data_IF_291310356065
#
_entry.id   IF_291310356065
#
_cell.length_a   1.000
_cell.length_b   1.000
_cell.length_c   1.000
_cell.angle_alpha   90.00
_cell.angle_beta   90.00
_cell.angle_gamma   90.00
#
_symmetry.space_group_name_H-M   'P 1'
#
loop_
_entity.id
_entity.type
_entity.pdbx_description
1 polymer ?
#
# COMPACT_ATOMS: atom_id res chain seq x y z
N UNK A 1 3.67 -33.07 8.21
CA UNK A 1 4.49 -33.45 7.04
C UNK A 1 3.25 -33.96 6.53
N UNK A 2 2.95 -32.41 5.78
CA UNK A 2 1.93 -32.24 4.81
C UNK A 2 2.39 -33.10 3.35
N UNK A 3 1.28 -33.39 2.75
CA UNK A 3 1.46 -34.07 1.44
C UNK A 3 1.95 -33.60 0.30
N UNK A 4 2.09 -32.59 0.31
CA UNK A 4 2.60 -31.63 -0.14
C UNK A 4 4.61 -31.49 0.11
N UNK A 5 5.17 -31.12 1.09
CA UNK A 5 6.20 -31.91 1.76
C UNK A 5 6.81 -33.11 1.12
N UNK A 6 5.86 -33.78 0.65
CA UNK A 6 6.29 -35.28 0.18
C UNK A 6 6.24 -35.31 -1.34
N UNK A 7 5.74 -34.31 -1.88
CA UNK A 7 5.69 -34.05 -3.45
C UNK A 7 6.45 -33.74 -4.15
N UNK A 8 7.15 -32.62 -3.20
CA UNK A 8 8.14 -31.95 -3.76
C UNK A 8 9.64 -32.59 -3.27
N UNK A 9 9.53 -33.10 -2.22
CA UNK A 9 10.52 -34.21 -2.10
C UNK A 9 10.64 -35.04 -2.74
N UNK A 10 9.70 -35.62 -3.72
CA UNK A 10 9.65 -37.05 -4.72
C UNK A 10 10.10 -35.90 -5.68
N UNK A 11 9.55 -35.19 -6.45
CA UNK A 11 10.02 -33.79 -7.87
C UNK A 11 11.63 -33.70 -7.60
N UNK A 12 12.09 -33.54 -6.25
CA UNK A 12 13.80 -33.51 -6.27
C UNK A 12 14.52 -34.72 -6.19
N UNK A 13 13.54 -35.38 -5.46
CA UNK A 13 14.35 -37.16 -6.30
C UNK A 13 14.35 -37.81 -7.61
N UNK A 14 13.19 -36.93 -8.04
CA UNK A 14 13.35 -36.81 -10.05
C UNK A 14 14.35 -36.61 -10.32
N UNK A 15 14.56 -35.07 -10.19
CA UNK A 15 15.61 -34.40 -10.66
C UNK A 15 17.03 -34.79 -10.46
N UNK A 16 16.88 -35.47 -9.46
CA UNK A 16 18.11 -35.66 -8.67
C UNK A 16 19.09 -37.23 -9.79
N UNK A 17 17.78 -38.07 -9.92
CA UNK A 17 18.00 -38.83 -10.66
C UNK A 17 17.97 -39.02 -12.45
N UNK A 18 17.80 -37.50 -12.52
CA UNK A 18 18.16 -36.79 -14.16
C UNK A 18 16.43 -37.58 -14.73
N UNK A 19 15.41 -37.81 -14.42
CA UNK A 19 14.27 -38.45 -14.94
C UNK A 19 13.04 -37.84 -15.19
N UNK A 20 13.77 -36.09 -14.50
CA UNK A 20 12.47 -35.01 -15.46
C UNK A 20 13.73 -33.97 -16.11
N UNK A 21 13.43 -32.95 -16.96
CA UNK A 21 14.14 -31.92 -17.05
C UNK A 21 13.91 -30.63 -15.97
N UNK A 22 14.88 -30.12 -15.70
CA UNK A 22 14.45 -28.71 -15.04
C UNK A 22 13.50 -27.82 -15.55
N UNK A 23 12.83 -27.60 -16.33
CA UNK A 23 11.72 -26.97 -16.55
C UNK A 23 10.70 -27.00 -16.60
N UNK A 24 10.47 -28.82 -16.69
CA UNK A 24 9.29 -29.77 -16.05
C UNK A 24 9.06 -29.47 -14.30
N UNK A 25 10.39 -29.74 -13.73
CA UNK A 25 10.54 -29.56 -12.21
C UNK A 25 9.87 -28.34 -12.83
N UNK A 26 10.23 -26.78 -12.89
CA UNK A 26 9.66 -25.49 -12.30
C UNK A 26 8.56 -25.82 -13.27
N UNK A 27 8.29 -26.06 -13.99
CA UNK A 27 6.48 -25.94 -14.21
C UNK A 27 5.56 -26.58 -13.37
N UNK A 28 6.41 -27.32 -12.98
CA UNK A 28 5.15 -28.14 -12.07
C UNK A 28 5.20 -27.54 -10.57
N UNK A 29 6.63 -26.72 -9.88
CA UNK A 29 6.57 -26.25 -9.14
C UNK A 29 5.90 -24.94 -9.07
N UNK A 30 5.73 -24.03 -10.07
CA UNK A 30 5.16 -23.03 -9.95
C UNK A 30 3.47 -23.12 -10.28
N UNK A 31 2.87 -24.13 -10.55
CA UNK A 31 1.76 -24.20 -10.42
C UNK A 31 1.14 -24.44 -9.15
N UNK A 32 2.08 -25.13 -8.28
CA UNK A 32 1.37 -25.07 -6.81
C UNK A 32 1.79 -24.15 -6.00
N UNK A 33 3.00 -23.48 -6.59
CA UNK A 33 2.64 -21.89 -5.51
C UNK A 33 2.00 -21.03 -5.67
N UNK A 34 1.77 -20.72 -7.26
CA UNK A 34 0.24 -20.12 -7.40
C UNK A 34 -0.73 -20.38 -6.64
N UNK A 35 -1.17 -21.89 -6.94
CA UNK A 35 -2.51 -22.61 -6.45
C UNK A 35 -2.26 -22.27 -4.50
N UNK A 36 -1.52 -22.36 -4.05
CA UNK A 36 -0.93 -21.67 -2.77
C UNK A 36 -1.10 -19.99 -2.65
N UNK A 37 -0.69 -19.44 -3.41
CA UNK A 37 -1.48 -18.07 -3.58
C UNK A 37 -2.63 -17.64 -3.18
N UNK A 38 -3.05 -18.66 -4.46
CA UNK A 38 -4.47 -18.32 -4.58
C UNK A 38 -5.56 -18.88 -3.04
N UNK A 39 -4.99 -19.86 -2.71
CA UNK A 39 -5.97 -20.31 -1.31
C UNK A 39 -5.24 -19.60 -0.34
N UNK A 40 -4.23 -19.20 -0.49
CA UNK A 40 -3.67 -18.01 0.65
C UNK A 40 -4.45 -16.63 0.91
N UNK A 41 -4.41 -16.22 -0.63
CA UNK A 41 -5.36 -15.06 -0.91
C UNK A 41 -6.59 -15.52 -0.60
N UNK A 42 -7.66 -16.47 -1.11
CA UNK A 42 -8.91 -17.25 -0.40
C UNK A 42 -9.35 -16.97 0.94
N UNK A 43 -7.93 -17.83 1.70
CA UNK A 43 -8.18 -18.06 3.20
C UNK A 43 -8.22 -16.75 3.75
N UNK A 44 -7.25 -15.74 3.35
CA UNK A 44 -7.11 -14.38 3.87
C UNK A 44 -8.31 -13.72 3.44
N UNK A 45 -8.99 -13.50 2.45
CA UNK A 45 -10.11 -13.16 1.96
C UNK A 45 -11.34 -13.49 2.99
N UNK A 46 -11.63 -15.26 3.18
CA UNK A 46 -12.31 -15.43 3.94
C UNK A 46 -12.13 -14.97 5.58
N UNK A 47 -11.22 -15.21 6.27
CA UNK A 47 -10.96 -14.93 7.30
C UNK A 47 -11.15 -13.04 7.60
N UNK A 48 -11.00 -12.33 6.46
CA UNK A 48 -11.25 -10.92 6.79
C UNK A 48 -12.82 -10.54 6.39
N UNK A 49 -13.53 -11.46 5.74
CA UNK A 49 -14.90 -11.59 5.67
C UNK A 49 -15.58 -12.07 7.06
N UNK A 50 -14.57 -13.32 7.81
CA UNK A 50 -15.68 -12.89 9.28
C UNK A 50 -15.11 -12.12 10.23
N UNK A 51 -14.03 -11.49 10.20
CA UNK A 51 -13.27 -10.36 10.89
C UNK A 51 -14.60 -8.90 10.52
N UNK A 52 -14.50 -8.89 9.22
CA UNK A 52 -15.94 -7.78 8.93
C UNK A 52 -17.07 -8.22 9.41
N UNK A 53 -17.69 -9.35 9.66
CA UNK A 53 -19.13 -9.74 10.29
C UNK A 53 -18.82 -9.59 11.51
N UNK A 54 -17.65 -9.96 12.50
CA UNK A 54 -17.54 -10.01 13.60
C UNK A 54 -17.85 -8.87 14.40
N UNK A 55 -17.25 -7.78 13.85
CA UNK A 55 -17.08 -6.63 14.08
C UNK A 55 -18.32 -5.59 12.85
N UNK A 56 -19.10 -6.31 12.33
CA UNK A 56 -20.55 -5.83 12.12
C UNK A 56 -21.54 -6.42 13.25
N UNK A 57 -21.22 -7.53 14.07
CA UNK A 57 -22.23 -8.15 15.11
C UNK A 57 -21.66 -6.77 16.44
N UNK A 58 -21.10 -5.97 16.37
CA UNK A 58 -21.09 -5.28 17.89
C UNK A 58 -21.92 -4.07 17.95
N UNK A 59 -22.33 -3.70 17.44
CA UNK A 59 -24.14 -2.76 16.74
C UNK A 59 -25.12 -2.72 16.17
N UNK A 60 -25.88 -3.92 16.55
CA UNK A 60 -27.19 -4.22 16.52
C UNK A 60 -27.92 -2.94 16.89
N UNK A 61 -28.36 -2.26 15.64
CA UNK A 61 -29.02 -0.81 15.91
C UNK A 61 -29.20 0.31 14.99
N UNK A 62 -28.45 0.13 14.14
CA UNK A 62 -28.85 1.16 13.08
C UNK A 62 -28.94 0.36 11.36
N UNK A 63 -29.93 0.18 10.94
CA UNK A 63 -30.45 -0.62 9.98
C UNK A 63 -29.96 -0.22 8.93
N UNK A 64 -29.55 -0.89 8.11
CA UNK A 64 -28.65 -1.18 6.65
C UNK A 64 -29.75 -0.32 5.38
N UNK A 65 -28.84 1.11 5.25
CA UNK A 65 -30.52 1.12 4.19
C UNK A 65 -29.61 0.75 2.63
N UNK A 66 -29.86 0.86 1.73
CA UNK A 66 -29.74 0.57 0.59
C UNK A 66 -29.27 1.76 0.48
N UNK A 67 -29.50 3.16 -0.15
CA UNK A 67 -29.00 4.18 -0.31
C UNK A 67 -29.09 5.55 0.52
N UNK A 68 -27.78 6.51 1.12
CA UNK A 68 -27.80 7.71 1.31
C UNK A 68 -27.12 8.21 0.20
N UNK A 69 -27.63 9.54 -0.19
CA UNK A 69 -27.13 10.44 -0.86
C UNK A 69 -27.41 11.63 -0.31
N UNK A 70 -26.02 12.40 -0.29
CA UNK A 70 -26.20 13.97 0.35
C UNK A 70 -25.42 14.93 -0.43
N UNK A 71 -26.74 15.80 -0.89
CA UNK A 71 -26.20 17.09 -1.67
C UNK A 71 -26.78 18.37 -0.92
N UNK A 72 -25.20 19.26 -1.26
CA UNK A 72 -25.65 20.81 -0.92
C UNK A 72 -24.60 20.91 0.52
N UNK A 73 -25.07 21.45 1.91
CA UNK A 73 -24.43 21.17 2.85
C UNK A 73 -25.39 20.16 4.15
N UNK A 74 -24.59 19.12 4.32
CA UNK A 74 -25.34 18.33 5.17
C UNK A 74 -24.64 17.79 6.20
N UNK A 75 -25.66 17.49 7.31
CA UNK A 75 -24.71 16.76 8.43
C UNK A 75 -26.10 15.94 8.75
N UNK A 76 -24.90 14.48 9.21
CA UNK A 76 -25.71 13.49 9.67
C UNK A 76 -24.67 12.59 10.93
N UNK A 77 -25.66 12.26 11.77
CA UNK A 77 -24.81 11.08 12.93
C UNK A 77 -24.94 9.60 12.36
N UNK A 78 -23.88 9.48 11.88
CA UNK A 78 -23.39 7.78 11.38
C UNK A 78 -23.81 7.83 10.36
N UNK A 79 -23.44 7.22 8.99
CA UNK A 79 -24.33 6.59 8.35
C UNK A 79 -23.99 4.81 8.19
N UNK A 80 -24.78 4.12 8.17
CA UNK A 80 -24.45 2.43 7.62
C UNK A 80 -25.67 2.02 6.49
N UNK A 81 -25.17 2.22 5.24
CA UNK A 81 -25.85 1.75 4.13
C UNK A 81 -24.85 0.42 3.00
N UNK A 82 -25.43 0.40 1.65
CA UNK A 82 -25.24 -0.26 1.05
C UNK A 82 -24.21 0.66 0.06
N UNK A 83 -24.95 1.97 -0.66
CA UNK A 83 -24.49 3.22 -1.53
C UNK A 83 -24.67 4.20 -0.60
N UNK A 84 -23.32 4.68 -0.53
CA UNK A 84 -23.07 6.33 0.64
C UNK A 84 -22.96 6.96 -1.26
N UNK A 85 -23.35 8.44 -1.23
CA UNK A 85 -22.73 9.45 -1.92
C UNK A 85 -22.34 10.49 -1.18
N UNK A 86 -21.78 11.59 -1.37
CA UNK A 86 -21.82 13.02 -0.84
C UNK A 86 -20.98 13.78 -2.02
N UNK A 87 -21.62 14.32 -2.50
CA UNK A 87 -21.70 15.27 -3.83
C UNK A 87 -21.19 16.91 -3.39
N UNK A 88 -21.60 17.17 -2.11
CA UNK A 88 -21.98 18.42 -1.58
C UNK A 88 -20.81 18.66 -0.32
N UNK A 89 -20.95 19.41 0.52
CA UNK A 89 -20.26 19.53 1.80
C UNK A 89 -21.00 18.77 2.79
N UNK A 90 -20.56 17.36 3.37
CA UNK A 90 -20.86 16.75 4.46
C UNK A 90 -20.28 16.68 5.67
N UNK A 91 -20.67 16.70 6.99
CA UNK A 91 -20.11 16.21 7.90
C UNK A 91 -20.69 14.98 9.08
N UNK A 92 -20.33 13.97 9.07
CA UNK A 92 -20.65 12.80 9.66
C UNK A 92 -20.02 12.60 11.05
N UNK A 93 -21.04 13.11 12.10
CA UNK A 93 -20.77 12.95 13.34
C UNK A 93 -21.11 11.53 14.24
N UNK A 94 -19.48 10.44 13.83
CA UNK A 94 -19.51 9.36 14.10
C UNK A 94 -19.26 8.43 12.94
N UNK A 95 -19.25 7.07 12.72
CA UNK A 95 -19.28 6.25 11.98
C UNK A 95 -19.73 6.59 10.72
N UNK A 96 -18.68 6.11 9.22
CA UNK A 96 -19.43 5.61 8.15
C UNK A 96 -19.17 3.94 7.85
N UNK A 97 -20.34 3.22 7.53
CA UNK A 97 -20.44 1.92 7.29
C UNK A 97 -20.97 1.95 6.08
N UNK A 98 -20.85 1.50 4.67
CA UNK A 98 -21.40 1.58 3.11
C UNK A 98 -19.81 0.74 2.22
N UNK A 99 -21.23 0.05 1.88
CA UNK A 99 -20.06 -0.88 0.66
C UNK A 99 -19.19 -0.15 -0.54
N UNK A 100 -20.26 0.84 -1.18
CA UNK A 100 -19.41 1.36 -2.17
C UNK A 100 -19.49 2.81 -1.75
N UNK A 101 -18.45 4.24 -1.41
CA UNK A 101 -19.09 5.27 -0.88
C UNK A 101 -18.20 6.11 -1.86
N UNK A 102 -18.60 7.26 -2.49
CA UNK A 102 -18.28 8.07 -3.65
C UNK A 102 -18.74 9.60 -2.95
N UNK A 103 -17.27 9.65 -3.03
CA UNK A 103 -17.01 11.29 -2.42
C UNK A 103 -16.69 12.22 -3.14
N UNK A 104 -17.46 13.04 -4.31
CA UNK A 104 -16.86 14.16 -4.91
C UNK A 104 -16.84 15.53 -4.27
N UNK A 105 -17.64 15.81 -3.33
CA UNK A 105 -17.70 16.88 -2.78
C UNK A 105 -16.48 17.25 -1.64
N UNK A 106 -16.69 17.71 -0.41
CA UNK A 106 -15.92 18.01 0.56
C UNK A 106 -16.94 17.30 2.03
N UNK A 107 -16.43 16.01 2.17
CA UNK A 107 -16.56 15.44 3.38
C UNK A 107 -16.12 15.38 4.84
N UNK A 108 -16.42 15.36 5.33
CA UNK A 108 -15.87 15.06 6.87
C UNK A 108 -16.30 13.92 7.99
N UNK A 109 -15.72 12.92 8.31
CA UNK A 109 -15.99 11.79 9.20
C UNK A 109 -15.11 11.86 10.40
N UNK A 110 -16.30 12.60 11.47
CA UNK A 110 -15.26 12.02 12.75
C UNK A 110 -15.42 11.33 13.38
N UNK A 111 -16.21 9.94 12.98
CA UNK A 111 -15.81 8.71 13.63
C UNK A 111 -14.44 7.82 12.88
N UNK A 112 -15.12 6.48 12.62
CA UNK A 112 -13.88 5.62 11.74
C UNK A 112 -14.89 5.48 10.34
N UNK A 113 -14.41 4.79 9.15
CA UNK A 113 -14.34 4.59 7.69
C UNK A 113 -14.27 3.11 7.63
N UNK A 114 -15.91 2.69 7.47
CA UNK A 114 -15.51 1.12 7.14
C UNK A 114 -16.40 1.07 5.54
N UNK A 115 -15.45 0.32 4.55
CA UNK A 115 -16.03 0.42 3.17
C UNK A 115 -15.59 -1.10 2.61
N UNK A 116 -16.33 -1.48 1.25
CA UNK A 116 -15.85 -2.04 0.27
C UNK A 116 -14.90 -1.70 -0.17
N UNK A 117 -15.62 -0.46 -0.93
CA UNK A 117 -14.71 0.63 -1.87
C UNK A 117 -15.21 2.05 -1.65
N UNK A 118 -13.84 2.77 -1.76
CA UNK A 118 -14.47 3.86 -1.40
C UNK A 118 -13.57 5.18 -2.43
N UNK A 119 -14.13 5.86 -3.50
CA UNK A 119 -13.35 6.20 -4.13
C UNK A 119 -13.90 7.69 -3.88
N UNK A 120 -12.68 8.82 -4.02
CA UNK A 120 -12.58 10.54 -3.10
C UNK A 120 -12.01 11.38 -4.59
N UNK A 121 -12.97 11.64 -5.02
CA UNK A 121 -12.42 12.73 -6.40
C UNK A 121 -12.45 14.26 -5.66
N UNK A 122 -13.23 14.29 -3.98
CA UNK A 122 -12.58 15.75 -3.98
C UNK A 122 -12.12 15.91 -2.36
N UNK A 123 -12.63 16.34 -1.45
CA UNK A 123 -11.95 16.12 -0.16
C UNK A 123 -12.11 15.61 1.19
N UNK A 124 -11.51 14.60 1.31
CA UNK A 124 -12.12 13.52 2.30
C UNK A 124 -10.95 13.88 3.49
N UNK A 125 -11.67 13.62 4.67
CA UNK A 125 -11.30 13.80 6.21
C UNK A 125 -12.00 12.84 6.92
N UNK A 126 -10.89 11.66 7.13
CA UNK A 126 -11.88 10.44 8.45
C UNK A 126 -10.69 11.07 9.58
N UNK A 127 -11.52 11.21 10.82
CA UNK A 127 -10.66 11.58 11.99
C UNK A 127 -9.86 10.28 12.43
N UNK A 128 -10.88 8.98 12.47
CA UNK A 128 -10.66 7.51 12.99
C UNK A 128 -10.40 6.60 12.13
N UNK A 129 -10.38 4.96 12.52
CA UNK A 129 -9.61 4.57 11.59
C UNK A 129 -10.27 4.30 10.35
N UNK A 130 -9.75 3.68 9.26
CA UNK A 130 -10.18 3.48 8.06
C UNK A 130 -9.95 2.04 7.40
N UNK A 131 -10.90 1.24 6.96
CA UNK A 131 -10.82 -0.03 6.88
C UNK A 131 -11.76 -0.63 5.45
N UNK A 132 -10.97 -1.46 4.73
CA UNK A 132 -11.67 -2.00 3.36
C UNK A 132 -11.11 -2.76 2.32
N UNK A 133 -11.57 -2.79 1.05
CA UNK A 133 -10.76 -3.44 0.51
C UNK A 133 -10.24 -2.55 -0.55
N UNK A 134 -10.98 -1.21 -1.04
CA UNK A 134 -10.61 -0.73 -2.06
C UNK A 134 -10.48 0.82 -1.56
N UNK A 135 -9.42 1.52 -2.35
CA UNK A 135 -9.77 2.71 -2.03
C UNK A 135 -8.78 3.81 -3.19
N UNK A 136 -9.71 4.53 -3.71
CA UNK A 136 -9.27 5.04 -5.07
C UNK A 136 -9.23 6.85 -4.38
N UNK A 137 -8.43 7.59 -4.70
CA UNK A 137 -8.30 9.11 -4.38
C UNK A 137 -7.51 9.84 -5.42
N UNK A 138 -8.74 10.63 -6.12
CA UNK A 138 -7.73 11.20 -6.87
C UNK A 138 -7.94 12.76 -6.70
N UNK A 139 -8.24 13.16 -5.14
CA UNK A 139 -8.35 14.61 -4.74
C UNK A 139 -7.25 14.77 -3.57
N UNK A 140 -8.01 15.21 -2.40
CA UNK A 140 -7.28 15.74 -1.35
C UNK A 140 -8.01 14.84 0.01
N UNK A 141 -7.14 13.96 0.48
CA UNK A 141 -7.18 12.92 1.63
C UNK A 141 -6.92 12.75 2.89
N UNK A 142 -7.56 12.89 4.13
CA UNK A 142 -6.48 12.48 4.91
C UNK A 142 -7.13 12.13 6.13
N UNK A 143 -6.26 10.82 6.53
CA UNK A 143 -6.60 9.95 7.73
C UNK A 143 -6.24 10.47 8.52
N UNK A 144 -6.56 10.31 10.01
CA UNK A 144 -6.63 10.75 10.62
C UNK A 144 -5.58 9.60 12.11
N UNK A 145 -6.08 8.57 11.76
CA UNK A 145 -5.56 6.84 12.37
C UNK A 145 -4.90 6.13 11.35
N UNK A 146 -5.20 5.02 11.95
CA UNK A 146 -4.48 3.84 10.93
C UNK A 146 -5.32 3.47 9.83
N UNK A 147 -4.86 3.29 8.69
CA UNK A 147 -6.15 2.92 7.35
C UNK A 147 -5.21 1.93 7.15
N UNK A 148 -6.29 0.62 7.17
CA UNK A 148 -5.90 -0.83 6.89
C UNK A 148 -6.86 -1.07 5.45
N UNK A 149 -6.11 -0.98 3.82
CA UNK A 149 -7.17 -1.37 2.90
C UNK A 149 -6.05 -2.22 1.95
N UNK A 150 -6.39 -3.25 1.25
CA UNK A 150 -5.99 -4.02 0.26
C UNK A 150 -5.30 -3.41 -0.81
N UNK A 151 -6.17 -2.32 -1.45
CA UNK A 151 -5.67 -1.84 -2.86
C UNK A 151 -5.97 -0.11 -2.13
N UNK A 152 -4.61 0.63 -2.25
CA UNK A 152 -4.84 2.25 -2.38
C UNK A 152 -4.34 2.64 -3.92
N UNK A 153 -4.90 3.42 -4.50
CA UNK A 153 -4.81 4.01 -5.88
C UNK A 153 -4.79 6.02 -5.21
N UNK A 154 -3.94 6.34 -5.84
CA UNK A 154 -3.86 7.88 -5.34
C UNK A 154 -3.34 8.33 -6.29
N UNK A 155 -4.26 9.81 -7.22
CA UNK A 155 -3.56 10.38 -7.89
C UNK A 155 -3.68 12.13 -7.21
N UNK A 156 -2.96 12.38 -6.21
CA UNK A 156 -3.24 13.92 -5.77
C UNK A 156 -2.50 13.67 -4.33
N UNK A 157 -3.04 14.43 -3.74
CA UNK A 157 -2.41 14.65 -1.88
C UNK A 157 -2.83 13.52 -1.30
N UNK A 158 -2.62 12.46 -0.33
CA UNK A 158 -2.74 11.75 0.45
C UNK A 158 -1.68 11.92 1.55
N UNK A 159 -2.57 11.58 2.86
CA UNK A 159 -2.22 12.21 4.25
C UNK A 159 -2.87 10.91 5.26
N UNK A 160 -2.15 10.55 5.57
CA UNK A 160 -2.16 9.39 7.13
C UNK A 160 -1.11 9.25 8.65
N UNK A 161 -2.03 10.17 9.44
CA UNK A 161 -1.14 10.48 10.68
C UNK A 161 -0.37 8.62 11.17
N UNK A 162 -1.39 7.81 11.09
CA UNK A 162 -1.12 6.32 11.52
C UNK A 162 -0.28 5.68 10.75
N UNK A 163 -0.13 4.28 10.80
CA UNK A 163 -0.08 3.07 9.79
C UNK A 163 -0.66 2.81 8.81
N UNK A 164 -0.05 3.15 7.38
CA UNK A 164 -0.88 2.20 6.60
C UNK A 164 -0.65 0.61 6.28
N UNK A 165 -1.58 -0.10 6.50
CA UNK A 165 -1.45 -1.69 5.85
C UNK A 165 -2.30 -1.31 4.72
N UNK A 166 -1.51 -2.32 3.47
CA UNK A 166 -1.98 -2.48 1.98
C UNK A 166 -1.48 -3.97 1.73
N UNK A 167 -2.02 -4.43 0.76
CA UNK A 167 -1.79 -5.36 -0.01
C UNK A 167 -0.73 -4.79 -1.35
N UNK A 168 -1.12 -3.55 -2.19
CA UNK A 168 -1.02 -3.09 -3.47
C UNK A 168 -0.83 -1.14 -3.11
N UNK A 169 -0.11 -0.56 -3.21
CA UNK A 169 -0.05 0.75 -3.07
C UNK A 169 0.73 1.07 -4.65
N UNK A 170 -0.40 2.33 -5.22
CA UNK A 170 -0.15 2.67 -6.57
C UNK A 170 -0.50 4.26 -5.95
N UNK A 171 0.53 4.80 -5.55
CA UNK A 171 0.35 6.60 -5.29
C UNK A 171 1.43 7.75 -6.22
N UNK A 172 0.50 8.29 -6.82
CA UNK A 172 1.10 9.38 -7.60
C UNK A 172 0.47 10.95 -6.97
N UNK A 173 1.85 11.91 -7.05
CA UNK A 173 1.70 13.04 -6.41
C UNK A 173 2.19 13.36 -5.06
N UNK A 174 1.51 13.74 -4.16
CA UNK A 174 2.12 14.00 -2.83
C UNK A 174 1.42 13.36 -1.42
N UNK A 175 2.41 12.12 -0.95
CA UNK A 175 2.61 11.41 0.10
C UNK A 175 2.67 11.66 1.52
N UNK A 176 2.27 11.65 2.20
CA UNK A 176 2.57 12.08 3.75
C UNK A 176 2.11 11.37 4.90
N UNK A 177 3.04 9.59 5.37
CA UNK A 177 2.65 9.15 6.23
C UNK A 177 3.74 9.41 7.22
N UNK A 178 2.58 9.53 8.86
CA UNK A 178 3.73 10.02 9.85
C UNK A 178 4.08 8.54 10.70
N UNK A 179 3.36 7.31 10.20
CA UNK A 179 3.24 6.10 11.15
C UNK A 179 4.06 4.94 9.48
N UNK A 180 4.14 3.82 9.44
CA UNK A 180 4.84 2.72 8.77
C UNK A 180 3.69 2.50 8.00
N UNK A 181 4.54 2.53 6.79
CA UNK A 181 3.75 2.20 5.36
C UNK A 181 4.42 0.60 5.31
N UNK A 182 3.01 -0.41 5.31
CA UNK A 182 3.44 -1.44 5.12
C UNK A 182 2.68 -2.61 3.75
N UNK A 183 3.33 -2.97 3.20
CA UNK A 183 2.76 -3.94 1.88
C UNK A 183 3.39 -4.71 0.66
N UNK A 184 2.58 -5.08 0.26
CA UNK A 184 3.43 -6.11 -0.91
C UNK A 184 3.64 -5.83 -1.68
N UNK A 185 3.10 -4.79 -2.44
CA UNK A 185 4.01 -3.96 -3.47
C UNK A 185 3.37 -2.45 -3.55
N UNK A 186 4.85 -1.56 -3.60
CA UNK A 186 4.61 -0.17 -3.16
C UNK A 186 5.01 0.59 -4.44
N UNK A 187 4.24 1.27 -5.30
CA UNK A 187 4.64 2.27 -5.77
C UNK A 187 4.50 3.39 -5.82
N UNK A 188 5.28 4.27 -5.73
CA UNK A 188 5.03 6.02 -5.42
C UNK A 188 6.20 6.38 -6.44
N UNK A 189 5.10 7.77 -7.19
CA UNK A 189 5.53 8.07 -8.06
C UNK A 189 5.53 9.56 -7.78
N UNK A 190 6.27 10.30 -6.87
CA UNK A 190 6.43 11.60 -6.26
C UNK A 190 6.61 12.28 -6.95
N UNK A 191 6.01 13.85 -7.20
CA UNK A 191 5.47 15.14 -8.03
C UNK A 191 5.91 15.96 -7.11
N UNK A 192 5.84 16.05 -5.91
CA UNK A 192 6.05 17.18 -4.78
C UNK A 192 6.79 16.32 -3.62
N UNK A 193 6.97 17.15 -2.53
CA UNK A 193 7.92 16.83 -1.39
C UNK A 193 6.75 15.82 -0.44
N UNK A 194 7.27 14.51 -0.92
CA UNK A 194 6.75 13.72 -0.10
C UNK A 194 7.63 13.00 1.27
N UNK A 195 6.60 13.01 2.73
CA UNK A 195 7.60 11.96 3.45
C UNK A 195 6.53 10.64 4.20
N UNK A 196 7.25 10.22 4.93
CA UNK A 196 6.70 8.65 5.20
C UNK A 196 7.48 8.36 6.18
N UNK A 197 7.50 7.93 7.14
CA UNK A 197 8.49 7.72 8.25
C UNK A 197 9.21 6.27 8.24
N UNK A 198 8.26 5.50 7.66
CA UNK A 198 9.16 4.10 7.97
C UNK A 198 8.42 3.28 6.81
N UNK A 199 8.90 2.91 5.73
CA UNK A 199 8.43 1.89 4.54
C UNK A 199 8.85 0.45 5.10
N UNK A 200 7.58 -0.62 5.22
CA UNK A 200 8.03 -2.13 4.78
C UNK A 200 7.59 -2.67 3.86
N UNK A 201 8.09 -3.21 2.66
CA UNK A 201 7.47 -4.32 2.12
C UNK A 201 8.11 -5.37 1.21
N UNK A 202 7.43 -6.18 0.27
CA UNK A 202 7.70 -7.02 -0.65
C UNK A 202 8.76 -5.94 -2.07
N UNK A 203 8.00 -5.55 -2.59
CA UNK A 203 8.57 -4.43 -3.66
C UNK A 203 8.35 -3.18 -3.82
N UNK A 204 9.28 -2.53 -3.71
CA UNK A 204 8.92 -1.00 -3.33
C UNK A 204 9.79 -0.18 -4.28
N UNK A 205 8.71 0.83 -5.07
CA UNK A 205 9.30 1.36 -6.20
C UNK A 205 9.05 2.78 -5.92
N UNK A 206 9.88 3.59 -5.95
CA UNK A 206 10.00 4.98 -5.83
C UNK A 206 10.59 5.69 -6.85
N UNK A 207 9.39 6.51 -7.61
CA UNK A 207 9.75 7.04 -9.25
C UNK A 207 9.76 8.82 -8.57
N UNK A 208 10.23 9.61 -9.54
CA UNK A 208 9.71 11.04 -9.40
C UNK A 208 9.67 11.83 -10.94
N UNK A 209 8.03 11.83 -10.56
CA UNK A 209 7.66 12.84 -11.88
C UNK A 209 8.55 13.89 -12.60
N UNK A 210 9.69 14.11 -13.36
CA UNK A 210 10.15 15.07 -13.47
C UNK A 210 9.45 15.20 -14.97
N UNK A 211 8.83 16.69 -14.54
CA UNK A 211 8.16 17.90 -15.24
C UNK A 211 9.03 18.30 -16.67
N UNK A 212 8.99 17.39 -17.58
CA UNK A 212 9.91 17.57 -18.83
C UNK A 212 8.69 18.27 -19.82
N UNK A 213 7.65 18.54 -18.92
CA UNK A 213 6.61 18.52 -20.01
C UNK A 213 6.01 20.42 -20.10
N UNK A 214 6.95 21.38 -19.87
CA UNK A 214 6.50 22.48 -20.14
C UNK A 214 7.75 23.21 -20.25
N UNK A 215 8.05 23.41 -21.26
CA UNK A 215 9.24 24.48 -22.09
C UNK A 215 9.59 25.99 -21.25
N UNK A 216 8.67 26.11 -19.96
CA UNK A 216 8.86 27.54 -19.46
C UNK A 216 8.46 27.39 -17.46
N UNK A 217 9.77 27.43 -16.96
CA UNK A 217 9.63 27.00 -15.84
C UNK A 217 9.76 26.32 -15.27
N UNK A 218 11.00 26.18 -13.60
CA UNK A 218 11.39 25.15 -12.56
C UNK A 218 10.45 24.82 -12.13
N UNK A 219 9.83 23.53 -12.36
CA UNK A 219 8.56 22.54 -12.06
C UNK A 219 9.88 21.97 -10.97
N UNK A 220 9.49 21.89 -9.64
CA UNK A 220 9.99 20.87 -8.33
C UNK A 220 10.14 19.26 -8.86
N UNK A 221 11.42 18.88 -9.13
CA UNK A 221 11.23 17.42 -8.83
C UNK A 221 10.33 16.84 -7.83
N UNK A 222 9.61 16.05 -7.88
CA UNK A 222 8.88 15.10 -6.69
C UNK A 222 10.34 14.85 -5.72
N UNK A 223 9.82 14.53 -4.52
CA UNK A 223 11.30 13.64 -3.40
C UNK A 223 10.41 12.78 -2.61
N UNK A 224 11.38 11.92 -1.70
CA UNK A 224 10.53 11.73 -0.71
C UNK A 224 11.45 11.90 0.16
N UNK A 225 11.16 12.07 1.19
CA UNK A 225 11.92 11.38 2.55
C UNK A 225 11.54 10.71 3.43
N UNK A 226 12.47 9.57 3.93
CA UNK A 226 12.18 8.72 4.67
C UNK A 226 13.15 8.42 5.28
N UNK A 227 12.87 7.62 6.76
CA UNK A 227 13.70 6.63 7.89
C UNK A 227 14.34 6.01 7.40
N UNK A 228 13.21 5.36 6.93
CA UNK A 228 13.85 3.82 6.99
C UNK A 228 13.03 3.37 6.05
N UNK A 229 13.86 2.44 5.12
CA UNK A 229 12.85 1.45 4.19
C UNK A 229 13.66 0.08 3.88
N UNK A 230 12.80 -1.30 4.34
CA UNK A 230 13.18 -2.60 4.45
C UNK A 230 12.04 -3.33 3.25
N UNK A 231 12.86 -3.88 2.19
CA UNK A 231 11.91 -4.94 1.81
C UNK A 231 12.80 -6.12 0.98
N UNK A 232 12.22 -6.98 -0.08
CA UNK A 232 12.72 -7.73 -1.00
C UNK A 232 13.53 -6.58 -2.49
N UNK A 233 12.65 -5.97 -2.93
CA UNK A 233 13.42 -5.55 -3.97
C UNK A 233 12.68 -4.08 -3.66
N UNK A 234 14.01 -3.27 -4.16
CA UNK A 234 13.63 -1.66 -3.77
C UNK A 234 14.68 -1.00 -5.09
N UNK A 235 13.86 -0.11 -5.85
CA UNK A 235 14.52 0.57 -6.32
C UNK A 235 13.67 2.28 -6.41
N UNK A 236 15.19 3.31 -6.18
CA UNK A 236 14.34 4.04 -5.46
C UNK A 236 15.00 5.27 -6.62
N UNK A 237 14.45 6.72 -6.66
CA UNK A 237 14.73 7.92 -7.45
C UNK A 237 14.20 9.35 -6.46
N UNK A 238 15.07 10.37 -6.54
CA UNK A 238 15.23 11.14 -5.89
C UNK A 238 14.42 10.85 -4.31
N UNK A 239 14.83 10.01 -3.87
CA UNK A 239 15.19 9.46 -2.03
C UNK A 239 15.92 9.72 -1.21
N UNK A 240 15.88 10.84 -0.33
CA UNK A 240 16.66 10.64 1.18
C UNK A 240 16.22 10.10 2.13
N UNK A 241 17.17 8.84 2.64
CA UNK A 241 17.33 7.78 3.41
C UNK A 241 17.49 7.76 4.35
N UNK A 242 17.33 7.66 5.44
CA UNK A 242 18.65 7.39 6.61
C UNK A 242 19.09 5.54 6.62
N UNK A 243 18.50 4.72 6.55
CA UNK A 243 18.80 3.11 6.41
C UNK A 243 17.86 2.84 5.27
N UNK A 244 18.29 1.90 4.29
CA UNK A 244 17.55 0.87 3.05
C UNK A 244 18.24 0.04 3.45
N UNK A 245 17.54 -1.26 3.50
CA UNK A 245 17.76 -2.56 3.79
C UNK A 245 17.15 -3.93 2.61
N UNK A 246 17.92 -4.29 2.02
CA UNK A 246 16.97 -5.42 1.04
C UNK A 246 17.92 -6.77 0.51
N UNK A 247 16.98 -7.64 -0.72
CA UNK A 247 17.75 -8.92 -1.18
C UNK A 247 18.66 -8.10 -2.42
N UNK A 248 17.56 -6.85 -2.97
CA UNK A 248 18.14 -6.27 -4.24
C UNK A 248 17.75 -4.87 -4.27
N UNK A 249 18.75 -3.82 -3.88
CA UNK A 249 18.59 -2.66 -3.90
C UNK A 249 19.31 -1.75 -5.72
N UNK A 250 18.66 -1.09 -5.75
CA UNK A 250 18.62 -0.17 -7.09
C UNK A 250 18.48 1.47 -6.59
N UNK A 251 19.95 2.11 -6.58
CA UNK A 251 19.92 3.33 -5.84
C UNK A 251 19.95 4.13 -7.22
N UNK A 252 18.85 4.84 -8.03
CA UNK A 252 19.01 5.48 -8.81
C UNK A 252 19.04 7.13 -8.99
N UNK A 253 19.01 7.90 -10.05
CA UNK A 253 19.51 8.98 -9.78
C UNK A 253 18.71 9.89 -8.81
N UNK A 254 19.78 10.94 -7.86
CA UNK A 254 19.07 12.45 -7.21
C UNK A 254 18.53 11.86 -5.45
N UNK A 255 19.27 9.93 -6.00
CA UNK A 255 19.19 9.59 -4.08
C UNK A 255 20.01 10.39 -3.09
N UNK A 256 19.71 10.66 -2.06
CA UNK A 256 20.86 10.41 -0.97
C UNK A 256 20.48 9.77 0.17
N UNK A 257 21.65 8.38 0.65
CA UNK A 257 21.53 7.28 1.52
C UNK A 257 22.45 7.31 2.50
N UNK A 258 22.09 7.07 3.70
CA UNK A 258 23.09 7.15 4.50
C UNK A 258 23.46 5.89 4.76
N UNK A 259 22.59 4.87 5.18
CA UNK A 259 23.04 3.88 4.90
C UNK A 259 22.50 2.43 4.08
N UNK A 260 22.78 1.78 3.36
CA UNK A 260 22.83 0.67 2.48
C UNK A 260 23.02 -0.30 2.73
N UNK A 261 22.13 -1.88 3.19
CA UNK A 261 22.61 -3.09 3.65
C UNK A 261 22.16 -3.76 2.83
N UNK A 262 22.55 -4.95 1.77
CA UNK A 262 22.07 -5.23 0.42
C UNK A 262 22.42 -6.51 0.47
N UNK A 263 21.76 -7.62 -0.03
CA UNK A 263 22.48 -9.08 -0.89
C UNK A 263 23.58 -8.32 -2.37
N UNK A 264 22.41 -7.24 -3.04
CA UNK A 264 22.82 -7.04 -4.62
C UNK A 264 22.39 -5.71 -4.22
N UNK A 265 23.25 -4.80 -4.53
CA UNK A 265 23.06 -3.02 -4.39
C UNK A 265 23.75 -2.70 -6.34
N UNK A 266 23.15 -2.51 -6.72
CA UNK A 266 23.67 -1.10 -7.88
C UNK A 266 22.89 0.43 -7.65
N UNK A 267 24.36 0.91 -7.96
CA UNK A 267 23.89 2.66 -7.48
C UNK A 267 24.59 3.09 -8.54
N UNK A 268 23.54 4.55 -8.70
CA UNK A 268 23.59 5.10 -9.93
C UNK A 268 24.85 6.20 -9.69
N UNK A 269 25.48 6.75 -10.76
CA UNK A 269 26.91 7.67 -10.04
C UNK A 269 26.37 8.80 -9.49
N UNK A 270 25.05 9.52 -9.94
CA UNK A 270 24.51 10.67 -9.50
C UNK A 270 24.44 10.62 -8.11
N UNK A 271 23.96 9.13 -7.30
CA UNK A 271 23.38 8.88 -6.00
C UNK A 271 24.49 9.34 -5.31
N UNK A 272 24.07 9.85 -3.80
CA UNK A 272 25.31 9.60 -3.07
C UNK A 272 24.31 8.78 -1.74
N UNK A 273 25.59 7.65 -1.64
CA UNK A 273 25.57 6.53 -0.68
C UNK A 273 26.92 6.71 0.30
N UNK A 274 26.76 7.10 1.66
CA UNK A 274 27.61 6.80 2.86
C UNK A 274 28.10 5.74 3.28
N UNK A 275 27.54 4.41 3.15
CA UNK A 275 27.68 3.28 3.97
C UNK A 275 26.81 2.49 3.51
N UNK A 276 28.01 1.50 2.82
CA UNK A 276 27.73 0.01 1.73
C UNK A 276 27.59 -1.10 3.10
N UNK A 277 26.90 -1.91 3.21
CA UNK A 277 27.15 -3.22 3.46
C UNK A 277 26.36 -4.46 2.90
N UNK A 278 27.65 -5.14 2.56
CA UNK A 278 26.70 -6.55 1.83
C UNK A 278 26.21 -7.46 2.89
N UNK A 279 25.13 -8.18 2.80
CA UNK A 279 24.63 -8.80 4.00
C UNK A 279 25.31 -10.48 3.81
N UNK A 280 25.77 -10.93 2.36
CA UNK A 280 26.37 -11.98 2.76
C UNK A 280 27.75 -12.11 3.23
N UNK A 281 28.36 -10.89 4.13
CA UNK A 281 29.26 -10.90 4.96
C UNK A 281 28.89 -11.20 6.00
N UNK A 282 27.47 -11.20 6.58
CA UNK A 282 27.18 -10.83 7.95
C UNK A 282 26.75 -12.51 8.48
N UNK A 283 26.36 -13.17 7.49
CA UNK A 283 26.18 -14.79 7.71
C UNK A 283 27.33 -15.62 8.10
N UNK A 284 28.37 -15.33 7.97
CA UNK A 284 29.95 -15.91 8.09
C UNK A 284 30.20 -15.96 9.74
N UNK A 285 29.71 -15.31 10.44
CA UNK A 285 29.94 -14.87 11.94
C UNK A 285 29.07 -15.93 12.69
#
# INVERSE_FOLDING_TARGET
MDEEEKMIKKLDERLAKGEISEELYNEIVSRYEKDEEVELSEEMSEKMSEQVEETAEEKKGVEKTERVSLSGASKIDGCNCEIFRAAGASKINGDLRADDADVSGATKINGNAFFEKLDSSGSLKVNGKSEGKKLDLNGSSKFGDVLDVKFIDSSGSFSVKGDVNCTTMDASGVVKIEGILTGEEIMLTTSGKSKVNKIKGGDIVVESSGSRLFSFGFGKSGSLEVESIRGNDISLKNTKAENVTGNKVIIGRGCKIENVKAKELKVHESAKVENKKNLNEIEKK
#
